data_IF_264476186393
#
_entry.id   IF_264476186393
#
_cell.length_a   1.000
_cell.length_b   1.000
_cell.length_c   1.000
_cell.angle_alpha   90.00
_cell.angle_beta   90.00
_cell.angle_gamma   90.00
#
_symmetry.space_group_name_H-M   'P 1'
#
loop_
_entity.id
_entity.type
_entity.pdbx_description
1 polymer ?
#
# COMPACT_ATOMS: atom_id res chain seq x y z
N UNK A 1 10.42 9.69 7.66
CA UNK A 1 10.44 8.05 7.09
C UNK A 1 10.94 7.62 5.63
N UNK A 2 12.02 7.17 5.20
CA UNK A 2 12.38 6.73 3.72
C UNK A 2 13.38 7.50 2.27
N UNK A 3 14.06 8.08 3.67
CA UNK A 3 15.19 8.97 2.53
C UNK A 3 16.31 7.97 1.88
N UNK A 4 16.56 6.70 2.49
CA UNK A 4 18.17 6.18 2.22
C UNK A 4 17.72 5.06 1.16
N UNK A 5 16.22 4.66 0.48
CA UNK A 5 15.97 3.91 -0.15
C UNK A 5 14.80 3.85 -0.77
N UNK A 6 14.11 5.29 -1.35
CA UNK A 6 13.63 5.60 -1.83
C UNK A 6 12.84 4.10 -2.79
N UNK A 7 11.43 3.86 -1.84
CA UNK A 7 11.02 2.68 -2.16
C UNK A 7 9.91 2.76 -2.74
N UNK A 8 9.66 2.32 -4.11
CA UNK A 8 8.61 2.15 -5.36
C UNK A 8 7.58 1.69 -4.60
N UNK A 9 7.49 0.43 -4.05
CA UNK A 9 6.11 -0.21 -3.22
C UNK A 9 6.38 0.17 -1.62
N UNK A 10 5.32 -0.01 -1.38
CA UNK A 10 5.51 -0.27 0.85
C UNK A 10 3.63 -1.10 0.76
N UNK A 11 4.31 -1.91 1.15
CA UNK A 11 3.21 -2.73 2.30
C UNK A 11 3.38 -2.77 3.80
N UNK A 12 1.67 -2.27 4.37
CA UNK A 12 1.97 -2.72 5.88
C UNK A 12 0.88 -2.99 5.97
N UNK A 13 0.81 -3.67 7.29
CA UNK A 13 -0.19 -4.56 7.64
C UNK A 13 -0.31 -4.58 8.78
N UNK A 14 -1.37 -4.83 9.35
CA UNK A 14 -2.32 -4.44 10.94
C UNK A 14 -2.27 -3.21 10.69
N UNK A 15 -2.75 -2.29 9.98
CA UNK A 15 -2.85 -0.50 9.87
C UNK A 15 -3.35 -0.06 10.95
N UNK A 16 -4.96 -1.01 11.08
CA UNK A 16 -5.63 -0.99 12.38
C UNK A 16 -6.69 0.86 12.35
N UNK A 17 -6.09 1.13 10.98
CA UNK A 17 -6.42 2.66 10.81
C UNK A 17 -7.30 2.92 9.57
N UNK A 18 -8.48 4.01 9.64
CA UNK A 18 -9.45 4.41 8.50
C UNK A 18 -8.51 5.14 7.08
N UNK A 19 -8.99 4.73 6.05
CA UNK A 19 -8.99 5.42 5.07
C UNK A 19 -8.48 6.69 4.74
N UNK A 20 -8.95 7.81 5.73
CA UNK A 20 -8.65 9.20 5.62
C UNK A 20 -6.87 9.53 6.16
N UNK A 21 -6.63 8.59 7.11
CA UNK A 21 -5.02 8.50 7.80
C UNK A 21 -4.68 8.27 6.88
N UNK A 22 -4.83 7.24 5.95
CA UNK A 22 -3.76 6.41 5.28
C UNK A 22 -3.33 7.15 4.11
N UNK A 23 -4.62 7.93 3.89
CA UNK A 23 -4.73 9.02 2.48
C UNK A 23 -3.95 10.60 2.88
N UNK A 24 -3.42 10.53 4.06
CA UNK A 24 -2.83 11.88 4.28
C UNK A 24 -1.54 11.37 4.30
N UNK A 25 -1.15 10.05 5.16
CA UNK A 25 0.35 9.41 5.22
C UNK A 25 0.40 9.08 3.79
N UNK A 26 -0.01 8.71 2.71
CA UNK A 26 0.24 8.30 1.14
C UNK A 26 0.77 10.33 0.39
N UNK A 27 0.10 10.83 0.94
CA UNK A 27 0.25 12.53 0.65
C UNK A 27 1.48 12.98 1.16
N UNK A 28 1.83 12.45 2.46
CA UNK A 28 3.37 12.78 3.58
C UNK A 28 4.44 11.90 2.88
N UNK A 29 3.99 10.86 2.36
CA UNK A 29 4.99 10.03 2.15
C UNK A 29 5.33 10.36 0.64
N UNK A 30 4.47 10.66 -0.16
CA UNK A 30 4.69 11.28 -1.43
C UNK A 30 4.66 9.93 -2.83
N UNK A 31 3.94 9.13 -2.47
CA UNK A 31 3.55 7.80 -3.12
C UNK A 31 2.12 8.20 -4.18
N UNK A 32 2.34 7.88 -5.46
CA UNK A 32 1.19 8.50 -6.54
C UNK A 32 -0.60 7.83 -5.83
N UNK A 33 0.10 6.38 -5.40
CA UNK A 33 -0.83 5.36 -5.35
C UNK A 33 -1.59 4.91 -3.94
N UNK A 34 -2.57 4.32 -3.70
CA UNK A 34 -2.71 3.84 -2.14
C UNK A 34 -4.50 2.28 -2.40
N UNK A 35 -3.63 1.50 -2.10
CA UNK A 35 -4.80 0.47 -2.19
C UNK A 35 -4.94 0.16 -0.31
N UNK A 36 -6.05 -0.05 0.07
CA UNK A 36 -6.53 -0.35 1.17
C UNK A 36 -7.63 -1.39 1.10
N UNK A 37 -7.04 -2.19 2.71
CA UNK A 37 -8.41 -3.12 2.76
C UNK A 37 -8.72 -2.22 4.09
N UNK A 38 -9.71 -2.36 4.60
CA UNK A 38 -10.02 -1.64 5.73
C UNK A 38 -10.14 -2.53 6.90
N UNK A 39 -9.56 -2.54 7.87
CA UNK A 39 -9.86 -2.89 9.41
C UNK A 39 -10.89 -3.60 9.48
N UNK A 40 -11.76 -4.58 10.05
CA UNK A 40 -12.50 -5.40 10.98
C UNK A 40 -12.34 -5.44 12.15
N UNK A 41 -13.18 -3.83 12.77
CA UNK A 41 -13.18 -3.99 14.00
C UNK A 41 -11.63 -3.55 14.57
N UNK A 42 -10.91 -4.21 15.68
CA UNK A 42 -9.61 -3.58 15.86
C UNK A 42 -8.69 -4.50 15.60
N UNK A 43 -8.64 -5.06 14.33
CA UNK A 43 -8.03 -6.19 13.79
C UNK A 43 -7.67 -6.12 12.45
N UNK A 44 -6.88 -6.42 11.50
CA UNK A 44 -6.33 -5.92 10.27
C UNK A 44 -6.59 -4.73 9.82
N UNK A 45 -6.34 -4.20 8.71
CA UNK A 45 -6.24 -3.12 8.14
C UNK A 45 -4.75 -3.26 6.90
N UNK A 46 -4.77 -3.28 5.74
CA UNK A 46 -3.61 -3.24 4.54
C UNK A 46 -3.59 -2.19 4.22
N UNK A 47 -2.42 -2.00 3.71
CA UNK A 47 -1.97 -0.47 2.57
C UNK A 47 -1.05 -1.10 1.74
N UNK A 48 -1.51 -0.71 0.97
CA UNK A 48 -0.16 -0.65 -0.34
C UNK A 48 -0.33 0.43 -0.90
N UNK A 49 1.29 0.93 -1.15
CA UNK A 49 1.53 2.68 -0.89
C UNK A 49 2.40 2.01 -2.47
N UNK A 50 2.49 2.85 -3.83
CA UNK A 50 3.82 2.98 -4.72
C UNK A 50 3.21 3.83 -5.61
N UNK A 51 4.74 4.26 -6.66
CA UNK A 51 4.34 5.19 -7.67
C UNK A 51 3.76 4.32 -8.85
N UNK A 52 3.32 6.15 -9.59
CA UNK A 52 3.17 5.55 -11.09
C UNK A 52 3.91 4.51 -11.67
N UNK A 53 5.40 4.77 -11.64
CA UNK A 53 6.26 3.87 -12.49
C UNK A 53 6.21 2.49 -12.04
N UNK A 54 5.29 2.11 -11.41
CA UNK A 54 5.12 0.40 -10.92
C UNK A 54 3.78 -0.05 -11.83
N UNK A 55 3.95 -0.81 -12.70
CA UNK A 55 2.53 -1.92 -12.96
C UNK A 55 2.35 -2.78 -12.17
N UNK A 56 1.05 -2.23 -11.87
CA UNK A 56 0.52 -3.50 -10.40
C UNK A 56 -0.81 -3.66 -10.76
N UNK A 57 -1.40 -5.15 -10.68
CA UNK A 57 -2.70 -5.21 -10.64
C UNK A 57 -2.78 -6.01 -9.57
N UNK A 58 -3.96 -5.55 -8.77
CA UNK A 58 -4.45 -6.50 -7.48
C UNK A 58 -5.85 -7.32 -7.90
N UNK A 59 -5.09 -8.81 -8.22
CA UNK A 59 -5.75 -9.85 -8.30
C UNK A 59 -6.95 -10.52 -7.54
N UNK A 60 -6.96 -10.27 -6.40
CA UNK A 60 -7.55 -10.73 -5.18
C UNK A 60 -7.07 -10.08 -3.90
N UNK A 61 -7.42 -9.37 -3.05
CA UNK A 61 -7.75 -8.98 -1.61
C UNK A 61 -8.74 -9.86 -0.52
N UNK A 62 -8.81 -9.72 0.28
CA UNK A 62 -9.42 -10.36 1.56
C UNK A 62 -8.82 -9.40 3.22
N UNK A 63 -9.52 -9.58 4.16
CA UNK A 63 -8.96 -9.29 5.58
C UNK A 63 -7.51 -9.35 5.82
N UNK A 64 -6.86 -10.04 5.62
CA UNK A 64 -5.74 -10.74 5.87
C UNK A 64 -4.56 -10.69 4.48
N UNK A 65 -5.14 -10.58 3.20
CA UNK A 65 -4.45 -10.95 1.94
C UNK A 65 -4.38 -9.17 0.86
N UNK A 66 -3.43 -9.45 0.37
CA UNK A 66 -3.44 -8.79 -0.90
C UNK A 66 -2.60 -9.52 -1.65
N UNK A 67 -3.61 -10.43 -3.14
CA UNK A 67 -2.68 -10.83 -3.67
C UNK A 67 -2.52 -10.02 -5.35
N UNK A 68 -0.86 -9.78 -5.68
CA UNK A 68 -0.71 -8.80 -6.55
C UNK A 68 0.16 -9.52 -7.74
N UNK A 69 -0.41 -8.96 -8.92
CA UNK A 69 0.40 -8.99 -9.78
C UNK A 69 1.13 -7.89 -10.62
N UNK A 70 2.54 -7.99 -10.50
CA UNK A 70 3.55 -6.42 -10.83
C UNK A 70 4.78 -6.95 -11.63
N UNK A 71 4.55 -6.07 -12.44
CA UNK A 71 5.86 -6.28 -13.63
C UNK A 71 6.98 -5.30 -13.17
N UNK A 72 8.03 -5.77 -12.79
CA UNK A 72 9.31 -5.16 -12.44
C UNK A 72 10.51 -5.12 -13.60
N UNK A 73 10.41 -3.89 -14.65
CA UNK A 73 11.23 -3.88 -15.49
C UNK A 73 12.27 -3.58 -14.86
N UNK A 74 13.81 -4.66 -15.46
CA UNK A 74 15.10 -4.68 -14.69
C UNK A 74 15.27 -3.94 -13.79
N UNK A 75 16.01 -3.63 -12.55
CA UNK A 75 16.51 -3.04 -11.97
C UNK A 75 18.03 -2.55 -12.55
#
# INVERSE_FOLDING_TARGET
MCQKHHPVLVFLSETKNKRLLLQNIQADLGFDHLFIVEPLGLSGGLALLFMDEFQFNVLFSYNRMIDIEAVIDRI
#
